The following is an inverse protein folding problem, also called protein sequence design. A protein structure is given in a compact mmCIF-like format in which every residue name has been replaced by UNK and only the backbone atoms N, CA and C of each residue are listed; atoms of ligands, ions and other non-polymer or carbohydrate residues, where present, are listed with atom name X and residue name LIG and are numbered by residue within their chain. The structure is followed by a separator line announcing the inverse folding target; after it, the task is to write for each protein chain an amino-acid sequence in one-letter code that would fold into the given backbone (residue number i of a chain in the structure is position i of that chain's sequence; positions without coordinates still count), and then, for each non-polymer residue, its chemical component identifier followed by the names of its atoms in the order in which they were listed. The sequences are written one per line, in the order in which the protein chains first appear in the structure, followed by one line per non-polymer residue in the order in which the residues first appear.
data_IF_824901317581
#
_entry.id   IF_824901317581
#
_cell.length_a   1.000
_cell.length_b   1.000
_cell.length_c   1.000
_cell.angle_alpha   90.00
_cell.angle_beta   90.00
_cell.angle_gamma   90.00
#
_symmetry.space_group_name_H-M   'P 1'
#
loop_
_entity.id
_entity.type
_entity.pdbx_description
1 polymer ?
#
# COMPACT_ATOMS: atom_id res chain seq x y z
N UNK A 1 14.24 6.91 -13.35
CA UNK A 1 12.85 6.40 -13.02
C UNK A 1 12.95 7.29 -11.77
N UNK A 2 12.06 8.03 -11.70
CA UNK A 2 11.09 9.04 -10.67
C UNK A 2 11.62 8.72 -9.66
N UNK A 3 12.36 10.18 -8.87
CA UNK A 3 12.66 9.85 -7.66
C UNK A 3 11.67 10.07 -6.33
N UNK A 4 10.14 9.44 -6.58
CA UNK A 4 9.52 9.98 -5.89
C UNK A 4 8.96 9.09 -4.81
N UNK A 5 8.82 9.35 -4.11
CA UNK A 5 8.87 8.16 -2.72
C UNK A 5 7.55 8.79 -1.87
N UNK A 6 6.54 7.99 -1.61
CA UNK A 6 4.98 8.26 -0.90
C UNK A 6 4.59 7.51 0.00
N UNK A 7 4.25 8.35 1.34
CA UNK A 7 3.97 6.99 2.48
C UNK A 7 2.24 6.43 1.99
N UNK A 8 2.02 5.25 2.64
CA UNK A 8 0.97 4.80 2.19
C UNK A 8 0.68 4.01 3.52
N UNK A 9 -0.83 3.52 4.22
CA UNK A 9 -0.70 2.90 5.16
C UNK A 9 -1.85 2.03 4.58
N UNK A 10 -1.46 0.30 4.42
CA UNK A 10 -2.22 -0.75 4.11
C UNK A 10 -2.43 -1.28 5.68
N UNK A 11 -3.58 -1.90 5.42
CA UNK A 11 -4.18 -2.84 6.69
C UNK A 11 -4.90 -4.54 5.87
N UNK A 12 -4.13 -5.23 6.51
CA UNK A 12 -4.83 -6.18 5.66
C UNK A 12 -5.36 -7.12 6.84
N UNK A 13 -6.65 -7.74 6.22
CA UNK A 13 -7.46 -8.41 7.62
C UNK A 13 -7.93 -9.81 6.81
N UNK A 14 -7.11 -10.83 8.02
CA UNK A 14 -7.21 -12.15 7.14
C UNK A 14 -8.25 -12.83 8.02
N UNK A 15 -8.80 -13.41 6.64
CA UNK A 15 -9.66 -14.75 6.78
C UNK A 15 -9.31 -16.06 5.96
N UNK A 16 -9.02 -17.05 6.29
CA UNK A 16 -8.95 -18.25 5.76
C UNK A 16 -9.76 -18.63 4.29
N UNK A 17 -9.23 -18.02 3.39
CA UNK A 17 -9.75 -18.42 2.11
C UNK A 17 -10.17 -16.55 1.56
N UNK A 18 -9.88 -15.89 1.66
CA UNK A 18 -10.41 -14.34 1.42
C UNK A 18 -9.34 -12.88 2.36
N UNK A 19 -7.92 -12.80 1.89
CA UNK A 19 -7.01 -11.79 1.55
C UNK A 19 -7.80 -10.28 1.37
N UNK A 20 -7.95 -9.23 2.18
CA UNK A 20 -8.96 -8.30 1.75
C UNK A 20 -7.79 -7.35 2.55
N UNK A 21 -7.02 -6.65 1.52
CA UNK A 21 -6.15 -5.68 1.60
C UNK A 21 -6.52 -4.33 1.57
N UNK A 22 -6.84 -3.45 2.22
CA UNK A 22 -7.30 -1.98 2.05
C UNK A 22 -5.96 -0.69 2.48
N UNK A 23 -5.81 0.07 1.05
CA UNK A 23 -4.78 0.92 1.13
C UNK A 23 -5.59 2.48 1.25
N UNK A 24 -5.07 3.00 1.84
CA UNK A 24 -5.06 4.63 2.17
C UNK A 24 -4.13 5.65 1.84
N UNK A 25 -4.07 6.48 1.00
CA UNK A 25 -3.29 7.35 0.67
C UNK A 25 -3.73 8.84 1.65
N UNK A 26 -3.04 9.76 2.26
CA UNK A 26 -2.90 11.06 2.81
C UNK A 26 -3.65 11.65 1.33
N UNK A 27 -4.74 12.75 1.94
CA UNK A 27 -5.09 13.85 0.36
C UNK A 27 -4.01 14.15 -0.54
N UNK A 28 -2.93 14.83 0.38
CA UNK A 28 -1.65 15.47 -0.19
C UNK A 28 -1.37 14.52 -1.38
N UNK A 29 -0.98 13.12 -0.51
CA UNK A 29 -0.32 12.42 -1.66
C UNK A 29 -1.03 11.83 -2.91
N UNK A 30 -2.43 11.90 -2.98
CA UNK A 30 -3.52 11.82 -3.71
C UNK A 30 -3.73 13.07 -4.34
N UNK A 31 -3.15 14.22 -4.03
CA UNK A 31 -2.91 14.88 -4.86
C UNK A 31 -1.93 14.88 -5.71
N UNK A 32 -0.63 14.84 -5.28
CA UNK A 32 0.68 14.13 -5.86
C UNK A 32 0.80 13.65 -6.88
N UNK A 33 0.15 12.65 -7.01
CA UNK A 33 -0.04 11.47 -7.60
C UNK A 33 -1.27 11.67 -9.07
N UNK A 34 -2.40 12.83 -8.29
CA UNK A 34 -2.66 13.11 -9.64
C UNK A 34 -2.29 14.52 -10.82
N UNK A 35 -1.14 15.10 -9.98
CA UNK A 35 -0.23 16.34 -10.18
C UNK A 35 0.31 16.10 -11.51
N UNK A 36 1.31 14.22 -10.82
CA UNK A 36 2.03 13.73 -11.44
C UNK A 36 1.24 13.31 -13.16
N UNK A 37 0.52 13.18 -13.34
CA UNK A 37 -0.44 12.78 -14.27
C UNK A 37 -1.06 11.33 -14.57
N UNK A 38 -0.60 10.90 -13.13
CA UNK A 38 -0.95 9.31 -12.64
C UNK A 38 -2.62 9.32 -12.09
N UNK A 39 -3.40 7.83 -12.78
CA UNK A 39 -4.29 7.69 -12.27
C UNK A 39 -4.02 6.61 -11.14
N UNK A 40 -5.35 7.39 -9.87
CA UNK A 40 -4.93 7.60 -8.82
C UNK A 40 -5.38 5.47 -8.35
N UNK A 41 -6.89 5.87 -8.72
CA UNK A 41 -7.30 3.86 -9.16
C UNK A 41 -6.48 3.03 -9.09
N UNK A 42 -5.95 3.32 -10.28
CA UNK A 42 -5.24 2.05 -11.09
C UNK A 42 -3.56 2.11 -10.22
N UNK A 43 -3.32 2.94 -9.13
CA UNK A 43 -2.37 3.33 -8.40
C UNK A 43 -2.55 2.56 -7.07
N UNK A 44 -4.07 2.78 -6.90
CA UNK A 44 -4.59 1.53 -5.46
C UNK A 44 -4.42 0.64 -6.25
N UNK A 45 -5.49 0.39 -7.06
CA UNK A 45 -5.13 -1.33 -7.35
C UNK A 45 -3.81 -1.78 -7.82
N UNK A 46 -3.23 -1.43 -8.03
CA UNK A 46 -1.91 -1.62 -8.27
C UNK A 46 -1.03 -2.20 -7.06
N UNK A 47 -0.82 -0.72 -6.01
CA UNK A 47 -0.25 -1.39 -4.59
C UNK A 47 -1.29 -2.61 -3.70
N UNK A 48 -2.38 -2.79 -4.00
CA UNK A 48 -3.15 -3.81 -3.19
C UNK A 48 -2.69 -5.23 -3.64
N UNK A 49 -2.86 -5.02 -5.33
CA UNK A 49 -2.08 -6.41 -5.78
C UNK A 49 -0.57 -6.92 -5.19
N UNK A 50 0.18 -6.06 -5.34
CA UNK A 50 1.62 -5.62 -5.00
C UNK A 50 1.72 -6.85 -3.53
N UNK A 51 0.70 -6.03 -2.57
CA UNK A 51 0.49 -6.22 -1.78
C UNK A 51 0.14 -7.94 -0.60
N UNK A 52 -0.68 -8.12 -2.09
CA UNK A 52 -1.28 -9.61 -2.01
C UNK A 52 -0.53 -10.43 -2.56
N UNK A 53 0.30 -9.85 -3.48
CA UNK A 53 1.63 -11.11 -4.22
C UNK A 53 2.85 -11.28 -3.38
N UNK A 54 2.90 -10.59 -2.21
CA UNK A 54 3.97 -10.56 -1.09
C UNK A 54 5.53 -9.37 -2.46
N UNK A 55 5.00 -8.70 -3.56
CA UNK A 55 6.06 -8.55 -4.39
C UNK A 55 6.06 -6.85 -3.70
N UNK A 56 6.91 -6.62 -2.18
CA UNK A 56 7.03 -5.61 -1.69
C UNK A 56 8.53 -5.76 -1.78
N UNK A 57 9.71 -4.78 -1.61
CA UNK A 57 10.80 -4.30 -1.14
C UNK A 57 10.56 -3.14 0.04
N UNK A 58 10.78 -4.17 1.56
CA UNK A 58 10.37 -3.37 2.10
C UNK A 58 11.81 -2.55 3.07
N UNK A 59 12.16 -1.53 3.70
CA UNK A 59 13.13 -1.05 3.65
C UNK A 59 13.55 -1.67 5.24
N UNK A 60 14.83 -2.01 5.13
CA UNK A 60 15.24 -2.40 6.92
C UNK A 60 14.77 -1.46 7.72
N UNK A 61 14.21 -2.15 8.64
CA UNK A 61 13.60 -1.53 10.24
C UNK A 61 12.53 -1.56 10.47
N UNK A 62 11.42 -1.61 9.26
CA UNK A 62 10.19 -1.88 8.83
C UNK A 62 9.79 -2.90 10.41
N UNK A 63 9.35 -2.68 11.51
CA UNK A 63 8.60 -3.55 12.44
C UNK A 63 7.35 -3.90 11.62
N UNK A 64 7.26 -5.03 11.40
CA UNK A 64 5.99 -5.85 11.22
C UNK A 64 5.22 -6.03 12.72
N UNK A 65 3.93 -5.23 13.08
CA UNK A 65 3.11 -5.29 14.52
C UNK A 65 1.98 -6.45 13.54
N UNK A 66 2.41 -7.29 14.26
CA UNK A 66 1.30 -8.57 13.70
C UNK A 66 0.35 -8.05 14.81
N UNK A 67 -0.70 -8.12 14.55
CA UNK A 67 -2.54 -7.99 15.46
C UNK A 67 -2.64 -9.46 15.79
N UNK A 68 -1.91 -10.49 15.72
CA UNK A 68 -2.30 -11.92 15.65
C UNK A 68 -1.68 -12.40 17.10
N UNK A 69 -1.43 -11.84 17.95
CA UNK A 69 -0.34 -12.15 19.57
C UNK A 69 -1.36 -11.28 20.97
N UNK A 70 -2.15 -12.55 21.08
CA UNK A 70 -2.89 -13.09 21.94
C UNK A 70 -2.63 -14.31 22.75
#
# INVERSE_FOLDING_TARGET
IDEHSFPFTGIAFGRIGGQNIGVKLTADVEKNIKDLGYNLDVVIDTLQKNLIQGDLTLPEGLKRESFADD
#
